data_IF_323162141507
#
_entry.id   IF_323162141507
#
_cell.length_a   1.000
_cell.length_b   1.000
_cell.length_c   1.000
_cell.angle_alpha   90.00
_cell.angle_beta   90.00
_cell.angle_gamma   90.00
#
_symmetry.space_group_name_H-M   'P 1'
#
loop_
_entity.id
_entity.type
_entity.pdbx_description
1 polymer ?
#
# COMPACT_ATOMS: atom_id res chain seq x y z
N UNK A 1 5.41 -30.72 26.91
CA UNK A 1 6.76 -29.62 25.72
C UNK A 1 5.88 -29.76 24.02
N UNK A 2 4.96 -29.45 23.82
CA UNK A 2 4.38 -29.18 22.60
C UNK A 2 4.84 -28.27 21.56
N UNK A 3 5.10 -29.65 20.51
CA UNK A 3 5.25 -29.10 18.98
C UNK A 3 5.37 -27.88 18.34
N UNK A 4 6.54 -27.57 18.27
CA UNK A 4 7.12 -26.58 17.40
C UNK A 4 6.44 -26.86 15.59
N UNK A 5 5.86 -27.84 15.09
CA UNK A 5 5.45 -28.37 13.98
C UNK A 5 3.51 -27.64 13.88
N UNK A 6 2.96 -27.39 14.50
CA UNK A 6 1.47 -26.93 14.37
C UNK A 6 1.34 -25.66 13.98
N UNK A 7 2.49 -24.80 14.58
CA UNK A 7 2.58 -23.10 13.88
C UNK A 7 3.14 -23.06 12.31
N UNK A 8 3.33 -24.16 12.03
CA UNK A 8 4.29 -24.27 10.39
C UNK A 8 2.98 -23.91 9.30
N UNK A 9 1.86 -25.11 9.61
CA UNK A 9 0.82 -25.01 8.74
C UNK A 9 0.18 -24.06 8.55
N UNK A 10 -0.46 -23.42 9.90
CA UNK A 10 -1.58 -22.32 9.35
C UNK A 10 -0.39 -21.13 8.72
N UNK A 11 1.01 -21.00 8.84
CA UNK A 11 1.32 -20.19 8.31
C UNK A 11 2.02 -20.74 7.16
N UNK A 12 1.89 -21.58 6.46
CA UNK A 12 1.98 -22.18 5.04
C UNK A 12 0.58 -21.85 4.28
N UNK A 13 -0.79 -22.14 4.97
CA UNK A 13 -1.71 -21.63 4.56
C UNK A 13 -1.97 -20.26 3.96
N UNK A 14 -1.26 -19.70 4.71
CA UNK A 14 -1.81 -17.92 4.49
C UNK A 14 -0.56 -17.43 3.42
N UNK A 15 0.53 -18.13 3.12
CA UNK A 15 1.70 -17.95 2.54
C UNK A 15 0.46 -18.58 0.85
N UNK A 16 -0.11 -19.66 1.24
CA UNK A 16 -0.71 -20.08 -0.25
C UNK A 16 -2.04 -18.84 -0.74
N UNK A 17 -2.54 -18.39 0.69
CA UNK A 17 -3.58 -17.50 -0.03
C UNK A 17 -3.35 -15.81 -0.46
N UNK A 18 -2.21 -15.78 0.11
CA UNK A 18 -1.57 -14.67 -0.12
C UNK A 18 -0.94 -14.52 -1.75
N UNK A 19 0.05 -15.55 -2.11
CA UNK A 19 0.55 -16.20 -3.58
C UNK A 19 -0.77 -16.10 -4.39
N UNK A 20 -2.37 -16.99 -4.26
CA UNK A 20 -2.97 -16.54 -4.62
C UNK A 20 -3.60 -15.19 -5.01
N UNK A 21 -3.68 -14.31 -3.99
CA UNK A 21 -4.11 -13.13 -3.88
C UNK A 21 -2.94 -12.33 -4.96
N UNK A 22 -1.88 -12.26 -4.64
CA UNK A 22 -0.71 -11.31 -5.84
C UNK A 22 -0.74 -12.11 -6.55
N UNK A 23 -1.33 -12.60 -7.70
CA UNK A 23 -2.03 -13.41 -9.39
C UNK A 23 -2.80 -12.30 -9.55
N UNK A 24 -3.71 -11.66 -8.47
CA UNK A 24 -4.63 -10.55 -9.19
C UNK A 24 -4.16 -9.29 -9.25
N UNK A 25 -4.34 -8.53 -9.97
CA UNK A 25 -3.52 -7.13 -10.46
C UNK A 25 -2.74 -6.94 -11.86
N UNK A 26 -2.59 -8.37 -11.76
CA UNK A 26 -1.65 -8.58 -13.48
C UNK A 26 -2.50 -9.04 -14.19
N UNK A 27 -3.50 -9.26 -14.03
CA UNK A 27 -4.50 -9.70 -14.47
C UNK A 27 -6.44 -9.35 -13.99
N UNK A 28 -6.90 -8.84 -15.31
CA UNK A 28 -8.21 -8.88 -14.97
C UNK A 28 -9.07 -10.11 -15.19
N UNK A 29 -10.06 -10.01 -14.24
CA UNK A 29 -10.79 -11.81 -13.78
C UNK A 29 -9.67 -12.76 -14.51
N UNK A 30 -8.73 -13.12 -13.63
CA UNK A 30 -7.99 -14.78 -13.93
C UNK A 30 -9.04 -15.71 -13.60
N UNK A 31 -8.44 -16.76 -14.38
CA UNK A 31 -9.33 -18.25 -14.31
C UNK A 31 -8.54 -18.70 -13.40
N UNK A 32 -8.73 -20.17 -12.46
CA UNK A 32 -8.48 -21.26 -11.50
C UNK A 32 -7.31 -21.11 -12.19
N UNK A 33 -7.28 -22.10 -13.80
CA UNK A 33 -6.17 -22.34 -14.43
C UNK A 33 -4.84 -21.49 -14.53
N UNK A 34 -5.29 -19.87 -14.85
CA UNK A 34 -4.23 -19.00 -14.71
C UNK A 34 -3.43 -18.52 -13.21
N UNK A 35 -4.33 -18.91 -12.13
CA UNK A 35 -4.39 -18.71 -10.96
C UNK A 35 -3.49 -19.65 -10.20
N UNK A 36 -3.42 -20.93 -10.39
CA UNK A 36 -2.97 -22.23 -10.60
C UNK A 36 -1.43 -22.01 -11.21
N UNK A 37 -1.23 -21.47 -12.66
CA UNK A 37 -0.20 -21.68 -13.22
C UNK A 37 0.62 -20.28 -12.45
N UNK A 38 0.24 -19.02 -12.10
CA UNK A 38 1.34 -17.94 -11.73
C UNK A 38 1.25 -18.10 -9.63
N UNK A 39 0.47 -18.81 -9.47
CA UNK A 39 0.63 -18.93 -7.84
C UNK A 39 1.71 -19.89 -7.54
N UNK A 40 1.98 -20.53 -7.71
CA UNK A 40 2.98 -22.35 -7.98
C UNK A 40 1.93 -23.16 -7.15
N UNK A 41 0.51 -22.83 -6.49
CA UNK A 41 0.04 -23.54 -5.36
C UNK A 41 -1.11 -24.68 -6.56
N UNK A 42 -1.24 -25.72 -5.79
CA UNK A 42 -1.43 -26.86 -6.50
C UNK A 42 -2.99 -26.75 -6.70
N UNK A 43 -3.82 -27.69 -7.86
CA UNK A 43 -4.85 -27.01 -8.71
C UNK A 43 -5.79 -27.39 -7.83
N UNK A 44 -6.24 -28.73 -6.86
CA UNK A 44 -7.06 -28.64 -5.43
C UNK A 44 -6.93 -27.95 -4.47
N UNK A 45 -5.78 -27.90 -3.84
CA UNK A 45 -5.92 -26.64 -3.03
C UNK A 45 -6.11 -25.33 -3.49
N UNK A 46 -5.87 -25.04 -4.99
CA UNK A 46 -6.45 -23.58 -5.59
C UNK A 46 -7.72 -23.39 -5.57
N UNK A 47 -8.45 -24.45 -5.94
CA UNK A 47 -9.93 -24.38 -5.93
C UNK A 47 -10.75 -24.26 -4.86
N UNK A 48 -10.23 -24.94 -3.80
CA UNK A 48 -10.57 -25.01 -1.69
C UNK A 48 -10.84 -23.46 -1.50
N UNK A 49 -9.20 -23.34 -1.91
CA UNK A 49 -8.95 -21.88 -1.10
C UNK A 49 -9.35 -20.90 -2.21
N UNK A 50 -9.92 -20.52 -3.08
CA UNK A 50 -10.91 -19.70 -3.94
C UNK A 50 -11.90 -19.74 -3.22
N UNK A 51 -13.00 -21.24 -3.45
CA UNK A 51 -13.91 -21.20 -2.79
C UNK A 51 -14.09 -20.74 -1.74
N UNK A 52 -13.32 -20.60 -0.70
CA UNK A 52 -13.32 -20.02 0.58
C UNK A 52 -13.39 -18.52 0.92
N UNK A 53 -12.27 -18.24 -0.56
CA UNK A 53 -12.27 -16.89 0.02
C UNK A 53 -13.01 -15.90 -1.16
N UNK A 54 -14.02 -16.96 -2.18
CA UNK A 54 -15.33 -16.26 -2.21
C UNK A 54 -16.46 -16.33 -1.22
N UNK A 55 -16.36 -16.72 -0.30
CA UNK A 55 -17.32 -17.16 1.03
C UNK A 55 -17.35 -16.15 1.59
N UNK A 56 -15.67 -15.51 1.77
CA UNK A 56 -15.60 -14.74 2.76
C UNK A 56 -16.07 -12.95 1.86
N UNK A 57 -16.19 -13.16 0.58
CA UNK A 57 -16.31 -12.08 0.15
C UNK A 57 -15.27 -11.16 -0.63
N UNK A 58 -13.70 -11.86 -0.28
CA UNK A 58 -12.48 -11.32 -0.52
C UNK A 58 -12.48 -11.23 -2.10
N UNK A 59 -12.85 -12.19 -2.83
CA UNK A 59 -13.14 -12.67 -4.35
C UNK A 59 -14.22 -12.96 -4.76
N UNK A 60 -14.43 -12.42 -5.94
CA UNK A 60 -16.31 -12.41 -6.13
C UNK A 60 -16.03 -13.47 -7.95
N UNK A 61 -17.04 -14.05 -8.24
CA UNK A 61 -17.05 -15.18 -9.60
C UNK A 61 -17.27 -13.97 -10.83
N UNK A 62 -16.33 -14.08 -11.42
CA UNK A 62 -16.56 -13.15 -12.70
C UNK A 62 -16.73 -14.31 -13.86
N UNK A 63 -17.88 -14.55 -14.35
CA UNK A 63 -17.84 -15.16 -15.39
C UNK A 63 -17.06 -16.35 -15.33
N UNK A 64 -16.06 -17.19 -16.29
CA UNK A 64 -15.29 -18.07 -16.08
C UNK A 64 -13.74 -17.86 -14.84
N UNK A 65 -14.00 -16.42 -14.78
CA UNK A 65 -12.56 -16.19 -13.74
C UNK A 65 -13.19 -15.86 -12.25
N UNK A 66 -12.28 -14.93 -11.72
CA UNK A 66 -12.34 -14.47 -10.50
C UNK A 66 -11.99 -13.07 -10.43
N UNK A 67 -12.72 -12.24 -10.06
CA UNK A 67 -12.54 -10.66 -9.40
C UNK A 67 -12.24 -10.56 -7.86
N UNK A 68 -11.43 -9.19 -7.71
CA UNK A 68 -11.49 -8.41 -6.14
C UNK A 68 -12.63 -8.36 -5.71
N UNK A 69 -12.87 -8.95 -4.90
CA UNK A 69 -14.61 -8.76 -3.96
C UNK A 69 -14.45 -7.28 -3.03
N UNK A 70 -15.61 -6.91 -3.21
CA UNK A 70 -15.98 -5.54 -1.90
C UNK A 70 -15.11 -6.10 -0.47
N UNK A 71 -14.93 -6.77 -0.16
CA UNK A 71 -14.26 -7.08 1.31
C UNK A 71 -13.12 -6.40 1.28
N UNK A 72 -12.22 -7.02 0.36
CA UNK A 72 -10.99 -6.65 0.41
C UNK A 72 -10.99 -4.87 0.05
N UNK A 73 -11.99 -4.14 -0.82
CA UNK A 73 -11.76 -2.53 -0.77
C UNK A 73 -12.31 -2.13 0.45
N UNK A 74 -13.55 -2.58 1.46
CA UNK A 74 -13.46 -1.93 2.62
C UNK A 74 -12.30 -1.79 3.17
N UNK A 75 -11.69 -3.11 3.63
CA UNK A 75 -10.68 -3.19 4.61
C UNK A 75 -9.60 -2.11 4.16
N UNK A 76 -9.16 -2.25 2.51
CA UNK A 76 -8.16 -1.24 2.72
C UNK A 76 -9.11 0.07 2.42
N UNK A 77 -10.13 0.66 2.27
CA UNK A 77 -10.65 1.80 3.06
C UNK A 77 -10.59 2.18 4.37
N UNK A 78 -10.96 1.30 5.13
CA UNK A 78 -10.54 1.25 6.48
C UNK A 78 -8.91 1.67 7.12
N UNK A 79 -8.13 1.12 6.50
CA UNK A 79 -6.86 0.54 6.21
C UNK A 79 -6.14 2.29 5.73
N UNK A 80 -6.79 3.25 4.70
CA UNK A 80 -6.40 4.57 4.56
C UNK A 80 -6.62 5.20 5.41
N UNK A 81 -7.79 5.27 6.00
CA UNK A 81 -8.09 6.37 7.07
C UNK A 81 -8.12 5.93 8.61
N UNK A 82 -7.15 5.25 8.77
CA UNK A 82 -6.10 5.14 10.01
C UNK A 82 -4.87 6.41 9.72
N UNK A 83 -4.64 6.85 8.44
CA UNK A 83 -3.67 7.52 8.17
C UNK A 83 -3.92 8.97 7.98
N UNK A 84 -3.23 10.19 8.42
CA UNK A 84 -3.62 11.68 8.21
C UNK A 84 -3.19 12.23 6.90
N UNK A 85 -2.08 11.35 6.62
CA UNK A 85 -0.99 11.76 5.58
C UNK A 85 -1.92 12.18 4.03
N UNK A 86 -2.37 10.55 3.75
CA UNK A 86 -3.06 10.98 2.46
C UNK A 86 -4.28 12.39 2.28
N UNK A 87 -5.18 12.18 3.67
CA UNK A 87 -5.99 13.17 3.43
C UNK A 87 -5.53 14.29 3.43
N UNK A 88 -4.40 14.72 4.01
CA UNK A 88 -3.83 16.12 3.74
C UNK A 88 -3.14 16.29 2.59
N UNK A 89 -2.63 14.96 1.48
CA UNK A 89 -1.90 15.12 0.56
C UNK A 89 -2.22 15.42 -0.37
N UNK A 90 -3.67 15.02 -0.40
CA UNK A 90 -4.38 15.13 -1.84
C UNK A 90 -4.38 16.09 -2.67
N UNK A 91 -5.30 17.26 -1.82
CA UNK A 91 -4.95 18.98 -2.19
C UNK A 91 -3.39 19.48 -2.70
N UNK A 92 -2.49 19.38 -2.01
CA UNK A 92 -1.51 19.36 -2.29
C UNK A 92 -0.59 19.12 -3.62
N UNK A 93 -0.61 17.64 -3.60
CA UNK A 93 -0.47 16.64 -4.80
C UNK A 93 -1.90 17.15 -6.25
N UNK A 94 -2.64 17.80 -5.76
CA UNK A 94 -3.38 18.23 -6.58
C UNK A 94 -2.90 19.62 -7.73
N UNK A 95 -2.51 20.63 -6.72
CA UNK A 95 -1.88 21.88 -6.97
C UNK A 95 -0.20 21.26 -7.35
N UNK A 96 0.57 20.45 -7.38
CA UNK A 96 1.49 20.54 -7.96
C UNK A 96 1.44 19.84 -8.98
N UNK A 97 0.34 19.20 -9.62
CA UNK A 97 -0.35 18.22 -10.64
C UNK A 97 -0.51 19.88 -11.72
N UNK A 98 -1.42 20.21 -11.38
CA UNK A 98 -1.67 21.74 -11.92
C UNK A 98 -0.95 23.03 -12.08
N UNK A 99 0.40 22.57 -11.48
CA UNK A 99 1.19 24.11 -11.73
C UNK A 99 2.52 23.02 -12.37
N UNK A 100 2.92 21.99 -12.50
CA UNK A 100 3.98 21.47 -12.85
C UNK A 100 3.66 20.52 -14.09
N UNK A 101 2.14 19.93 -14.54
CA UNK A 101 1.71 19.31 -15.94
C UNK A 101 2.29 17.40 -15.23
N UNK A 102 3.27 17.64 -13.92
CA UNK A 102 4.02 16.27 -13.47
C UNK A 102 2.58 15.49 -13.11
N UNK A 103 3.02 14.38 -12.93
CA UNK A 103 2.05 13.26 -12.11
C UNK A 103 2.71 13.42 -11.24
N UNK A 104 1.85 13.05 -9.99
CA UNK A 104 2.14 13.21 -8.08
C UNK A 104 2.02 11.85 -7.77
N UNK A 105 2.43 11.44 -6.62
CA UNK A 105 2.08 9.83 -6.19
C UNK A 105 2.32 10.19 -4.86
N UNK A 106 1.80 9.71 -4.05
CA UNK A 106 1.99 9.10 -2.76
C UNK A 106 2.00 7.66 -2.50
N UNK A 107 3.37 7.61 -1.79
CA UNK A 107 4.25 6.14 -1.32
C UNK A 107 4.44 6.01 0.01
N UNK A 108 4.30 4.67 0.29
CA UNK A 108 4.51 4.35 1.64
C UNK A 108 5.39 3.07 2.15
N UNK A 109 6.31 3.42 2.71
CA UNK A 109 7.35 1.98 2.85
C UNK A 109 6.80 0.57 3.48
N UNK A 110 6.63 -0.36 3.28
CA UNK A 110 5.92 -1.29 3.07
C UNK A 110 6.78 -2.59 2.76
N UNK A 111 7.46 -2.87 4.02
CA UNK A 111 8.62 -3.69 3.89
C UNK A 111 9.82 -3.44 3.23
N UNK A 112 9.97 -4.65 2.06
CA UNK A 112 11.30 -4.10 1.33
C UNK A 112 10.54 -3.22 -0.07
N UNK A 113 9.56 -2.47 -0.46
CA UNK A 113 8.72 -2.05 -1.51
C UNK A 113 8.33 -0.85 -0.57
N UNK A 114 8.16 0.23 -1.56
CA UNK A 114 7.11 1.36 -1.25
C UNK A 114 5.86 0.81 -2.24
N UNK A 115 4.87 1.23 -1.77
CA UNK A 115 3.02 1.29 -2.46
C UNK A 115 2.67 2.59 -2.75
N UNK A 116 2.37 2.76 -3.73
CA UNK A 116 1.61 3.46 -4.37
C UNK A 116 0.35 3.60 -3.56
N UNK A 117 -0.44 5.27 -2.93
CA UNK A 117 -1.51 4.57 -2.27
C UNK A 117 -2.39 5.87 -2.68
N UNK A 118 -1.75 6.98 -3.22
CA UNK A 118 -2.52 7.69 -4.22
C UNK A 118 -1.60 8.47 -5.94
N UNK A 119 -2.53 8.55 -6.32
CA UNK A 119 -2.11 9.27 -7.81
C UNK A 119 -2.78 10.07 -8.13
N UNK A 120 -2.14 11.68 -8.53
CA UNK A 120 -2.95 13.06 -9.34
C UNK A 120 -2.03 13.49 -11.03
N UNK A 121 -2.92 12.64 -11.59
CA UNK A 121 -2.18 12.92 -13.28
C UNK A 121 -2.59 11.38 -13.38
N UNK A 122 -2.29 11.74 -14.94
CA UNK A 122 -2.74 10.52 -16.18
C UNK A 122 -1.36 9.67 -16.67
N UNK A 123 0.18 10.59 -16.34
CA UNK A 123 1.13 10.15 -17.13
C UNK A 123 1.70 9.13 -15.91
N UNK A 124 2.80 8.59 -16.88
CA UNK A 124 2.97 8.13 -17.95
C UNK A 124 1.04 7.20 -18.09
N UNK A 125 0.60 7.12 -18.97
CA UNK A 125 -0.61 6.34 -19.54
C UNK A 125 -0.49 4.96 -19.52
N UNK A 126 0.53 4.82 -20.32
CA UNK A 126 0.99 3.28 -20.37
C UNK A 126 1.37 2.37 -19.70
N UNK A 127 1.41 1.71 -18.92
CA UNK A 127 1.72 0.94 -17.50
C UNK A 127 1.60 0.56 -16.97
N UNK A 128 1.45 -0.52 -16.04
CA UNK A 128 0.92 -1.01 -14.67
C UNK A 128 1.98 -0.56 -13.58
N UNK A 129 2.89 0.24 -13.88
CA UNK A 129 4.11 0.18 -12.88
C UNK A 129 3.73 1.42 -11.93
N UNK A 130 2.67 2.43 -12.08
CA UNK A 130 2.60 3.84 -11.95
C UNK A 130 0.96 3.64 -11.39
N UNK A 131 0.25 2.93 -11.03
CA UNK A 131 -0.71 2.78 -10.80
C UNK A 131 -0.96 2.85 -9.21
N UNK A 132 -2.20 3.04 -8.86
CA UNK A 132 -2.28 2.86 -6.78
C UNK A 132 -2.34 1.55 -6.77
N UNK A 133 -1.89 1.44 -6.07
CA UNK A 133 -1.42 -0.38 -5.49
C UNK A 133 -0.84 -1.11 -5.88
N UNK A 134 0.31 -0.03 -7.08
CA UNK A 134 1.56 -0.60 -7.43
C UNK A 134 2.68 -0.43 -6.38
N UNK A 135 3.23 -1.60 -6.14
CA UNK A 135 4.77 -1.89 -5.34
C UNK A 135 5.82 -1.80 -6.46
N UNK A 136 6.96 -0.72 -5.85
CA UNK A 136 8.20 -1.03 -6.45
C UNK A 136 9.59 -1.14 -5.09
N UNK A 137 10.31 -1.60 -5.77
CA UNK A 137 11.41 -1.62 -4.92
C UNK A 137 11.89 -0.70 -3.93
N UNK A 138 12.70 -1.07 -3.05
CA UNK A 138 12.79 0.26 -2.31
C UNK A 138 14.28 0.65 -2.44
N UNK A 139 15.07 0.35 -3.41
CA UNK A 139 16.67 1.00 -3.65
C UNK A 139 16.33 1.12 -5.09
N UNK A 140 15.29 0.58 -5.83
CA UNK A 140 15.20 1.11 -7.30
C UNK A 140 14.43 2.50 -7.26
N UNK A 141 13.47 2.62 -6.28
CA UNK A 141 12.59 3.70 -6.48
C UNK A 141 13.29 5.11 -5.55
N UNK A 142 13.01 6.40 -6.63
CA UNK A 142 13.56 7.44 -5.72
C UNK A 142 12.55 7.55 -4.71
N UNK A 143 11.17 7.61 -4.24
CA UNK A 143 10.50 7.49 -2.93
C UNK A 143 10.96 6.74 -1.53
N UNK A 144 11.31 5.24 -2.53
CA UNK A 144 12.39 4.25 -1.26
C UNK A 144 13.76 5.14 -1.31
N UNK A 145 14.25 5.49 -1.88
CA UNK A 145 15.50 5.78 -1.66
C UNK A 145 15.33 7.05 -0.43
N UNK A 146 14.50 8.53 -0.96
CA UNK A 146 14.50 9.41 0.17
C UNK A 146 13.67 8.45 1.10
N UNK A 147 13.25 8.03 1.64
CA UNK A 147 12.53 7.28 2.92
C UNK A 147 13.74 6.49 3.28
N UNK A 148 14.61 5.74 2.82
CA UNK A 148 16.20 5.18 3.57
C UNK A 148 17.00 6.10 3.80
N UNK A 149 17.11 6.89 3.35
CA UNK A 149 18.28 8.25 3.35
C UNK A 149 17.46 8.61 4.74
N UNK A 150 16.91 8.93 5.45
CA UNK A 150 16.29 9.15 6.82
C UNK A 150 15.94 8.55 7.60
N UNK A 151 16.52 7.03 7.60
CA UNK A 151 16.46 5.85 8.28
C UNK A 151 17.99 5.56 8.44
N UNK A 152 18.23 4.96 9.55
CA UNK A 152 19.32 4.47 10.19
C UNK A 152 19.42 3.02 9.23
N UNK A 153 20.90 2.81 9.13
CA UNK A 153 21.09 1.41 8.02
C UNK A 153 21.04 0.22 8.63
N UNK A 154 20.90 0.28 9.63
CA UNK A 154 20.36 -1.48 10.88
C UNK A 154 18.73 -1.34 10.61
N UNK A 155 17.79 -0.29 10.29
CA UNK A 155 16.33 -0.08 10.09
C UNK A 155 15.80 -1.06 8.58
N UNK A 156 17.09 -0.92 7.98
CA UNK A 156 16.57 -0.99 6.89
C UNK A 156 15.99 -2.37 6.21
N UNK A 157 15.01 -2.93 5.59
CA UNK A 157 14.44 -3.75 5.03
C UNK A 157 15.79 -4.77 4.36
N UNK A 158 15.53 -6.09 3.98
CA UNK A 158 16.06 -6.54 3.42
C UNK A 158 16.03 -6.27 1.85
N UNK A 159 17.53 -5.56 1.38
CA UNK A 159 17.37 -4.90 -0.01
C UNK A 159 17.57 -6.61 -1.04
N UNK A 160 17.00 -6.37 -2.31
CA UNK A 160 17.08 -6.89 -3.31
C UNK A 160 17.39 -6.77 -4.46
N UNK A 161 19.06 -6.84 -5.15
CA UNK A 161 19.45 -6.13 -6.25
C UNK A 161 18.65 -6.24 -7.82
N UNK A 162 17.39 -6.39 -7.89
CA UNK A 162 16.83 -7.03 -9.44
C UNK A 162 16.44 -5.81 -10.32
N UNK A 163 18.13 -5.47 -10.90
CA UNK A 163 18.02 -4.43 -11.66
C UNK A 163 16.91 -4.35 -12.57
N UNK A 164 16.15 -3.62 -13.04
CA UNK A 164 15.07 -3.49 -14.00
C UNK A 164 15.33 -2.53 -14.97
N UNK A 165 16.65 -1.80 -14.89
CA UNK A 165 16.91 -0.67 -16.28
C UNK A 165 18.29 -0.38 -16.46
N UNK A 166 19.23 -0.62 -17.06
CA UNK A 166 20.74 -0.12 -17.26
C UNK A 166 20.72 0.54 -16.54
N UNK A 167 20.42 1.75 -16.01
CA UNK A 167 20.76 2.95 -15.07
C UNK A 167 19.67 2.88 -13.23
N UNK A 168 19.15 1.22 -13.33
CA UNK A 168 18.50 1.03 -11.45
C UNK A 168 19.96 1.22 -10.90
N UNK A 169 19.76 1.02 -9.55
CA UNK A 169 20.81 0.66 -8.87
C UNK A 169 21.15 -1.03 -8.10
N UNK A 170 22.34 -1.36 -8.47
CA UNK A 170 23.01 -2.27 -9.06
C UNK A 170 23.01 -3.09 -7.67
N UNK A 171 24.03 -2.80 -6.68
CA UNK A 171 24.44 -2.67 -5.26
C UNK A 171 24.11 -1.89 -4.56
N UNK A 172 24.74 -2.91 -2.72
CA UNK A 172 24.40 -1.67 -1.92
C UNK A 172 25.70 -0.34 -1.92
N UNK A 173 26.32 -0.77 -2.50
CA UNK A 173 27.64 0.26 -2.10
C UNK A 173 27.25 1.55 -3.28
N UNK A 174 26.56 1.02 -4.91
CA UNK A 174 25.85 1.94 -5.59
C UNK A 174 25.02 2.96 -4.89
N UNK A 175 24.09 1.91 -4.19
CA UNK A 175 22.90 2.71 -3.38
C UNK A 175 23.58 3.66 -2.13
N UNK A 176 24.40 2.75 -1.27
CA UNK A 176 25.21 4.04 -0.54
C UNK A 176 25.30 5.31 -0.77
N UNK A 177 26.03 5.33 -2.38
CA UNK A 177 26.59 6.73 -3.15
C UNK A 177 25.01 7.58 -3.32
N UNK A 178 24.33 6.94 -4.18
CA UNK A 178 22.79 7.06 -3.93
C UNK A 178 21.98 8.05 -2.61
N UNK A 179 22.08 7.16 -1.83
CA UNK A 179 21.54 8.26 -0.50
C UNK A 179 22.12 8.93 0.37
N UNK A 180 23.56 9.00 0.53
CA UNK A 180 24.65 10.23 0.12
C UNK A 180 24.24 11.59 -0.60
N UNK A 181 23.92 11.58 -2.06
CA UNK A 181 23.69 12.39 -2.49
C UNK A 181 22.07 12.87 -2.14
N UNK A 182 21.34 12.22 -1.88
CA UNK A 182 19.58 12.32 -1.18
C UNK A 182 20.15 13.30 -0.25
N UNK A 183 20.62 12.69 1.03
CA UNK A 183 21.44 13.09 1.95
C UNK A 183 21.86 14.88 2.28
N UNK A 184 22.61 15.18 1.16
CA UNK A 184 23.49 16.07 0.61
C UNK A 184 22.18 17.18 -0.24
N UNK A 185 21.08 16.55 -0.56
CA UNK A 185 20.17 17.95 -1.25
C UNK A 185 18.64 17.36 -0.62
N UNK A 186 18.70 17.76 1.24
CA UNK A 186 17.94 17.55 1.86
C UNK A 186 17.33 16.65 2.07
N UNK A 187 17.42 14.96 1.86
CA UNK A 187 16.65 14.29 1.62
C UNK A 187 15.89 13.79 0.71
N UNK A 188 16.11 14.89 -0.74
CA UNK A 188 15.61 14.98 -2.07
C UNK A 188 16.26 13.43 -2.51
N UNK A 189 15.23 12.96 -3.33
CA UNK A 189 15.96 11.74 -3.72
C UNK A 189 15.50 12.21 -5.38
N UNK A 190 16.58 11.73 -6.50
CA UNK A 190 15.98 11.69 -8.14
C UNK A 190 16.03 10.47 -8.94
N UNK A 191 15.80 10.62 -9.62
CA UNK A 191 16.08 8.88 -10.33
C UNK A 191 15.28 9.53 -12.01
N UNK A 192 16.81 9.29 -12.95
CA UNK A 192 16.21 9.99 -13.93
C UNK A 192 16.99 8.03 -14.80
N UNK A 193 15.57 7.74 -15.33
CA UNK A 193 15.77 6.63 -15.99
C UNK A 193 15.86 4.70 -15.21
N UNK A 194 16.49 4.97 -13.78
CA UNK A 194 16.80 4.06 -12.89
C UNK A 194 15.56 3.23 -12.73
N UNK A 195 14.89 3.41 -12.45
CA UNK A 195 13.19 2.72 -12.78
C UNK A 195 12.71 1.96 -14.17
N UNK A 196 12.73 3.15 -14.51
CA UNK A 196 12.12 3.12 -15.85
C UNK A 196 12.39 3.71 -17.07
N UNK A 197 12.72 3.24 -18.24
CA UNK A 197 13.55 4.08 -19.44
C UNK A 197 12.73 5.12 -19.61
N UNK A 198 13.41 6.36 -20.42
CA UNK A 198 12.77 7.91 -20.34
C UNK A 198 11.78 8.55 -19.27
N UNK A 199 11.54 8.03 -18.26
CA UNK A 199 10.71 8.49 -16.98
C UNK A 199 11.78 9.32 -16.07
N UNK A 200 11.96 10.15 -15.16
CA UNK A 200 12.73 10.94 -14.49
C UNK A 200 11.49 11.03 -13.20
N UNK A 201 12.03 10.35 -12.00
CA UNK A 201 11.18 10.84 -10.73
C UNK A 201 11.82 11.72 -9.68
N UNK A 202 11.45 12.72 -8.87
CA UNK A 202 12.07 13.33 -8.08
C UNK A 202 11.04 13.19 -6.61
N UNK A 203 11.57 12.90 -5.65
CA UNK A 203 10.94 12.78 -4.40
C UNK A 203 11.38 13.23 -3.44
N UNK A 204 10.64 13.61 -2.53
CA UNK A 204 11.15 14.06 -0.91
C UNK A 204 9.95 13.04 -0.12
N UNK A 205 10.77 13.21 1.35
CA UNK A 205 10.08 12.20 2.02
C UNK A 205 9.15 13.32 3.21
N UNK A 206 8.02 12.52 3.35
CA UNK A 206 7.39 13.27 4.23
C UNK A 206 7.35 12.95 6.07
N UNK A 207 8.46 13.79 6.68
CA UNK A 207 9.01 13.41 7.98
C UNK A 207 8.33 13.46 9.19
N UNK A 208 7.40 12.55 9.63
CA UNK A 208 6.46 12.87 10.79
C UNK A 208 7.37 12.47 12.11
N UNK A 209 6.49 13.43 13.09
CA UNK A 209 7.49 12.78 14.70
C UNK A 209 7.00 11.25 15.04
N UNK A 210 7.72 10.46 14.71
CA UNK A 210 7.50 9.33 15.51
C UNK A 210 6.94 8.08 14.99
N UNK A 211 7.30 7.00 14.98
CA UNK A 211 6.57 5.26 15.33
C UNK A 211 5.68 5.50 13.91
N UNK A 212 5.39 5.83 13.12
CA UNK A 212 4.04 5.64 12.11
C UNK A 212 4.90 5.12 10.70
N UNK A 213 4.41 5.04 9.62
CA UNK A 213 4.00 4.78 8.07
C UNK A 213 5.41 5.65 7.65
N UNK A 214 5.69 5.29 7.56
CA UNK A 214 6.84 6.18 6.11
C UNK A 214 6.42 6.44 5.21
N UNK A 215 5.95 7.53 4.81
CA UNK A 215 5.83 7.92 3.71
C UNK A 215 6.77 9.42 2.61
N UNK A 216 6.13 9.06 1.28
CA UNK A 216 7.30 10.00 0.72
C UNK A 216 6.18 10.72 -0.23
N UNK A 217 6.63 11.90 -1.11
CA UNK A 217 5.90 12.51 -2.13
C UNK A 217 6.83 12.34 -3.42
N UNK A 218 6.09 12.25 -4.24
CA UNK A 218 7.03 11.92 -5.75
C UNK A 218 6.24 12.57 -6.41
N UNK A 219 7.01 13.29 -7.62
CA UNK A 219 6.74 13.49 -9.44
C UNK A 219 7.12 12.84 -9.73
N UNK A 220 6.53 12.51 -10.94
CA UNK A 220 7.04 11.62 -12.12
C UNK A 220 6.89 12.85 -13.82
N UNK A 221 7.77 12.34 -14.29
CA UNK A 221 7.36 13.14 -15.43
C UNK A 221 8.74 12.41 -16.88
N UNK A 222 8.24 13.19 -18.21
CA UNK A 222 9.17 12.55 -19.00
C UNK A 222 11.37 13.13 -19.03
N UNK A 223 11.86 12.17 -19.17
CA UNK A 223 12.97 12.58 -18.74
C UNK A 223 13.82 13.51 -19.64
N UNK A 224 12.97 13.85 -20.73
CA UNK A 224 13.53 14.62 -21.59
C UNK A 224 13.16 16.04 -21.33
N UNK A 225 12.15 16.15 -20.51
CA UNK A 225 11.66 17.33 -20.49
C UNK A 225 11.07 18.05 -19.14
N UNK A 226 11.67 17.01 -18.13
CA UNK A 226 11.75 17.40 -16.46
C UNK A 226 12.99 17.92 -15.89
N UNK A 227 12.57 19.35 -15.43
CA UNK A 227 13.80 20.26 -15.41
C UNK A 227 13.77 19.56 -13.47
N UNK A 228 15.27 19.18 -13.10
CA UNK A 228 15.20 18.32 -11.94
C UNK A 228 15.17 19.36 -10.96
N UNK A 229 15.43 20.68 -10.89
CA UNK A 229 15.78 21.37 -9.80
C UNK A 229 14.66 22.32 -9.23
N UNK A 230 13.47 23.03 -9.96
CA UNK A 230 12.65 23.25 -10.11
C UNK A 230 11.62 22.28 -9.06
N UNK A 231 11.59 21.21 -9.69
CA UNK A 231 10.70 19.79 -9.37
C UNK A 231 11.34 19.44 -7.86
N UNK A 232 12.08 19.72 -7.81
CA UNK A 232 13.04 19.08 -6.59
C UNK A 232 12.81 20.30 -5.06
N UNK A 233 12.41 21.41 -5.45
CA UNK A 233 12.26 22.89 -4.86
C UNK A 233 10.49 22.01 -4.76
N UNK A 234 9.57 22.28 -5.63
CA UNK A 234 8.42 22.00 -5.59
C UNK A 234 8.11 21.03 -4.19
N UNK A 235 8.31 19.45 -4.95
CA UNK A 235 7.91 18.53 -4.11
C UNK A 235 8.31 18.31 -2.81
N UNK A 236 9.90 19.24 -2.55
CA UNK A 236 10.43 19.06 -0.89
C UNK A 236 9.40 20.20 -0.24
N UNK A 237 9.22 21.33 -0.77
CA UNK A 237 8.24 22.23 -0.26
C UNK A 237 7.09 21.64 0.36
N UNK A 238 6.41 20.84 -0.83
CA UNK A 238 5.40 19.92 -0.37
C UNK A 238 5.02 19.13 0.45
N UNK A 239 6.06 18.19 0.28
CA UNK A 239 6.35 17.44 1.38
C UNK A 239 6.07 17.85 2.88
N UNK A 240 7.19 18.89 2.94
CA UNK A 240 7.24 19.88 4.49
C UNK A 240 5.51 20.46 4.62
N UNK A 241 4.89 21.00 3.53
CA UNK A 241 3.57 21.23 3.85
C UNK A 241 2.98 20.11 4.21
N UNK A 242 2.87 19.38 3.92
CA UNK A 242 1.82 18.13 4.44
C UNK A 242 1.93 17.92 5.80
N UNK A 243 3.65 17.62 5.98
CA UNK A 243 4.09 17.13 7.22
C UNK A 243 4.13 18.29 8.55
N UNK A 244 3.49 19.02 7.88
CA UNK A 244 3.04 20.49 9.20
C UNK A 244 1.77 20.44 9.49
N UNK A 245 1.16 20.39 8.39
CA UNK A 245 -0.64 20.11 8.48
C UNK A 245 -0.94 19.38 9.03
N UNK A 246 -0.45 17.69 8.94
CA UNK A 246 -0.45 16.19 10.16
C UNK A 246 -0.33 17.09 11.34
N UNK A 247 0.56 17.68 11.84
CA UNK A 247 1.57 18.02 12.81
C UNK A 247 0.48 18.79 13.73
N UNK A 248 -0.35 20.10 12.90
CA UNK A 248 -0.99 21.13 13.70
C UNK A 248 -1.97 20.51 14.17
N UNK A 249 -2.70 19.70 14.35
CA UNK A 249 -3.98 18.99 14.09
C UNK A 249 -4.00 17.90 15.71
N UNK A 250 -4.58 18.56 16.72
CA UNK A 250 -4.35 17.93 17.77
C UNK A 250 -4.45 16.13 17.89
N UNK A 251 -3.78 15.35 18.45
CA UNK A 251 -4.17 14.19 18.84
C UNK A 251 -4.99 13.59 19.62
N UNK A 252 -6.10 14.21 20.03
CA UNK A 252 -7.19 14.21 20.76
C UNK A 252 -8.27 13.71 20.12
N UNK A 253 -8.16 13.79 19.05
CA UNK A 253 -9.52 13.26 18.06
C UNK A 253 -9.75 11.96 17.85
N UNK A 254 -8.12 11.12 17.91
CA UNK A 254 -8.17 9.79 17.85
C UNK A 254 -8.47 9.06 19.39
N UNK A 255 -8.39 9.66 20.51
CA UNK A 255 -8.97 8.99 21.62
C UNK A 255 -10.43 9.46 22.25
N UNK A 256 -10.53 10.41 21.35
CA UNK A 256 -12.16 10.21 21.52
C UNK A 256 -13.10 9.15 20.59
N UNK A 257 -12.37 9.34 19.60
CA UNK A 257 -13.02 8.26 18.58
C UNK A 257 -13.00 6.80 19.19
N UNK A 258 -12.03 6.72 19.75
CA UNK A 258 -11.68 5.15 20.38
C UNK A 258 -13.06 4.92 21.49
N UNK A 259 -13.14 6.30 22.38
CA UNK A 259 -14.09 6.14 23.45
C UNK A 259 -15.30 6.18 23.04
N UNK A 260 -15.82 6.67 21.73
CA UNK A 260 -17.38 6.60 21.50
C UNK A 260 -17.44 5.42 20.93
N UNK A 261 -16.89 4.72 20.25
CA UNK A 261 -16.40 3.63 19.43
C UNK A 261 -16.44 2.15 20.73
N UNK A 262 -16.47 2.68 21.88
CA UNK A 262 -16.62 1.89 23.02
C UNK A 262 -17.84 1.87 24.08
N UNK A 263 -18.41 3.40 23.95
CA UNK A 263 -19.75 3.28 24.24
C UNK A 263 -21.36 3.03 23.11
N UNK A 264 -20.88 2.31 22.42
CA UNK A 264 -21.92 1.92 21.67
C UNK A 264 -21.88 0.53 21.57
N UNK A 265 -22.25 0.11 22.62
CA UNK A 265 -22.55 -1.76 22.61
C UNK A 265 -24.34 -1.42 23.61
N UNK A 266 -25.21 -1.91 22.65
CA UNK A 266 -26.65 -2.35 23.11
C UNK A 266 -26.37 -4.02 23.98
N UNK A 267 -26.01 -3.89 25.29
CA UNK A 267 -26.13 -5.21 25.71
C UNK A 267 -27.58 -5.45 25.44
N UNK A 268 -27.89 -6.99 25.82
CA UNK A 268 -28.60 -8.00 25.71
C UNK A 268 -28.88 -8.93 24.90
N UNK A 269 -27.85 -10.22 25.05
CA UNK A 269 -28.58 -11.33 24.79
C UNK A 269 -28.07 -12.48 25.83
N UNK A 270 -29.04 -12.80 26.80
CA UNK A 270 -29.04 -14.20 27.61
C UNK A 270 -30.11 -13.88 28.29
N UNK A 271 -30.98 -14.43 29.02
CA UNK A 271 -31.38 -16.17 28.56
C UNK A 271 -32.75 -16.07 29.49
N UNK A 272 -33.46 -17.28 28.91
CA UNK A 272 -34.60 -18.38 29.69
C UNK A 272 -35.85 -17.95 28.73
N UNK A 273 -36.14 -19.53 28.80
CA UNK A 273 -36.49 -20.73 28.94
C UNK A 273 -37.16 -21.47 28.03
N UNK A 274 -37.17 -22.73 28.59
CA UNK A 274 -38.08 -24.03 28.03
C UNK A 274 -39.39 -23.83 27.93
N UNK A 275 -40.02 -24.74 26.35
CA UNK A 275 -41.18 -25.37 26.47
C UNK A 275 -41.80 -25.62 27.59
N UNK A 276 -43.52 -25.62 27.47
CA UNK A 276 -44.27 -26.58 27.94
C UNK A 276 -45.94 -26.45 26.89
N UNK A 277 -46.41 -27.75 26.87
CA UNK A 277 -47.50 -27.79 25.75
C UNK A 277 -48.76 -27.61 26.64
N UNK A 278 -49.82 -27.50 25.65
CA UNK A 278 -51.27 -27.91 25.80
C UNK A 278 -52.16 -26.93 26.56
N UNK A 279 -52.66 -26.44 25.41
CA UNK A 279 -54.21 -26.69 25.66
C UNK A 279 -55.51 -25.35 26.37
N UNK A 280 -56.16 -25.09 25.47
CA UNK A 280 -57.71 -24.52 26.20
C UNK A 280 -58.13 -23.20 25.75
N UNK A 281 -59.08 -22.92 24.76
CA UNK A 281 -60.29 -22.87 25.05
C UNK A 281 -61.05 -21.21 24.61
N UNK A 282 -61.69 -20.98 23.79
CA UNK A 282 -62.97 -20.27 24.21
C UNK A 282 -63.32 -18.99 23.89
N UNK A 283 -63.97 -18.59 22.79
CA UNK A 283 -64.64 -17.64 22.51
C UNK A 283 -64.16 -16.37 21.95
N UNK A 284 -65.00 -15.64 21.18
CA UNK A 284 -66.33 -15.66 20.47
C UNK A 284 -66.38 -14.39 19.15
#
# INVERSE_FOLDING_TARGET
MPTSDDDAAPIAMLNRVAALLDVFGARQAPTLAEITRHSNVPRSSAHRILQSLVQLGWIERQGAGYALGSKLFELGCQAKRLHRVPEAALPVMADLHRRTGLTAHLSVLAGTHVLHIERFGIWPSTGKCWQVGFKQPVEQSAAGRALLAQMDESAWPELRYAVSSPYGVRNRAELGRHLTAVRARGGVAVDVEGCEPGVTVVAAPISLNEGGNRFALSLCGPAKSTRIEPVAAAVHSAAWAICHSVSDVPRNGARQARAAHRAVTPAMVHRLGETTVAAAGGGR
#
